data_IF_510950892857
#
_entry.id   IF_510950892857
#
_cell.length_a   1.000
_cell.length_b   1.000
_cell.length_c   1.000
_cell.angle_alpha   90.00
_cell.angle_beta   90.00
_cell.angle_gamma   90.00
#
_symmetry.space_group_name_H-M   'P 1'
#
loop_
_entity.id
_entity.type
_entity.pdbx_description
1 polymer ?
#
# COMPACT_ATOMS: atom_id res chain seq x y z
N UNK A 1 6.51 -24.00 11.51
CA UNK A 1 5.09 -24.29 10.23
C UNK A 1 5.63 -25.00 9.08
N UNK A 2 5.82 -25.92 9.05
CA UNK A 2 6.42 -27.34 7.62
C UNK A 2 5.24 -27.18 6.59
N UNK A 3 4.07 -26.67 7.02
CA UNK A 3 2.67 -26.32 5.78
C UNK A 3 2.48 -24.93 5.09
N UNK A 4 3.80 -24.25 5.89
CA UNK A 4 3.51 -22.91 5.24
C UNK A 4 3.59 -22.81 3.42
N UNK A 5 2.69 -21.89 3.34
CA UNK A 5 2.80 -21.68 1.62
C UNK A 5 2.55 -20.63 1.53
N UNK A 6 2.17 -19.41 2.24
CA UNK A 6 2.17 -17.83 2.18
C UNK A 6 2.41 -17.21 3.09
N UNK A 7 3.39 -16.03 2.79
CA UNK A 7 3.48 -14.75 3.88
C UNK A 7 2.51 -14.21 3.56
N UNK A 8 1.57 -12.94 4.45
CA UNK A 8 1.03 -11.98 4.35
C UNK A 8 1.99 -10.58 4.94
N UNK A 9 2.65 -9.73 4.64
CA UNK A 9 3.37 -8.59 5.73
C UNK A 9 2.28 -7.78 5.34
N UNK A 10 1.92 -6.93 6.65
CA UNK A 10 0.97 -5.35 6.32
C UNK A 10 1.67 -4.59 6.22
N UNK A 11 3.45 -4.40 6.31
CA UNK A 11 4.43 -3.25 6.18
C UNK A 11 5.05 -3.58 5.68
N UNK A 12 5.73 -2.79 4.50
CA UNK A 12 6.70 -2.54 3.17
C UNK A 12 8.88 -3.06 4.33
N UNK A 13 9.03 -2.80 5.10
CA UNK A 13 10.14 -3.46 6.04
C UNK A 13 9.46 -5.18 6.14
N UNK A 14 8.41 -5.59 6.44
CA UNK A 14 8.41 -6.85 6.55
C UNK A 14 8.62 -7.40 5.26
N UNK A 15 7.61 -6.94 4.61
CA UNK A 15 7.67 -7.88 3.51
C UNK A 15 8.94 -8.11 2.54
N UNK A 16 9.61 -7.15 2.62
CA UNK A 16 11.22 -6.70 2.15
C UNK A 16 12.14 -8.10 2.64
N UNK A 17 11.97 -8.08 4.42
CA UNK A 17 12.79 -8.83 5.17
C UNK A 17 11.97 -10.33 5.16
N UNK A 18 11.15 -10.40 4.55
CA UNK A 18 10.29 -11.73 4.23
C UNK A 18 10.86 -12.31 2.98
N UNK A 19 11.04 -11.03 2.00
CA UNK A 19 11.19 -11.43 0.70
C UNK A 19 12.48 -12.13 0.69
N UNK A 20 13.94 -11.16 1.65
CA UNK A 20 14.87 -11.72 1.39
C UNK A 20 15.23 -12.92 2.43
N UNK A 21 14.52 -13.27 3.39
CA UNK A 21 14.25 -14.76 3.90
C UNK A 21 13.85 -15.88 3.01
N UNK A 22 13.23 -15.66 2.31
CA UNK A 22 12.39 -16.67 1.32
C UNK A 22 13.27 -17.44 0.10
N UNK A 23 14.61 -15.93 -0.01
CA UNK A 23 15.46 -16.09 -0.70
C UNK A 23 16.55 -16.84 -0.69
N UNK A 24 17.25 -16.42 0.65
CA UNK A 24 18.25 -17.40 1.45
C UNK A 24 17.85 -18.48 1.42
N UNK A 25 16.88 -19.11 2.41
CA UNK A 25 16.48 -20.13 2.71
C UNK A 25 15.97 -21.09 1.52
N UNK A 26 16.56 -21.13 0.09
CA UNK A 26 15.94 -21.15 -0.92
C UNK A 26 14.18 -22.04 -1.04
N UNK A 27 13.36 -20.87 -0.23
CA UNK A 27 12.10 -21.64 -0.58
C UNK A 27 11.15 -20.90 -1.25
N UNK A 28 12.10 -20.08 -2.64
CA UNK A 28 11.12 -19.45 -3.87
C UNK A 28 10.81 -20.81 -4.60
N UNK A 29 9.61 -20.63 -4.84
CA UNK A 29 8.35 -21.50 -5.55
C UNK A 29 7.42 -22.35 -4.41
N UNK A 30 8.08 -22.91 -2.95
CA UNK A 30 7.67 -23.23 -2.86
C UNK A 30 6.37 -22.47 -1.05
N UNK A 31 7.05 -21.10 -0.66
CA UNK A 31 6.15 -20.59 0.07
C UNK A 31 6.50 -18.52 -0.71
N UNK A 32 5.39 -18.38 -1.10
CA UNK A 32 4.81 -17.07 -1.39
C UNK A 32 5.11 -15.59 -0.71
N UNK A 33 5.43 -14.58 -1.14
CA UNK A 33 5.42 -13.72 -0.06
C UNK A 33 4.65 -12.71 -0.88
N UNK A 34 3.30 -11.68 -0.39
CA UNK A 34 2.68 -10.71 -0.67
C UNK A 34 2.57 -9.64 0.36
N UNK A 35 1.74 -8.52 0.33
CA UNK A 35 1.35 -7.73 1.48
C UNK A 35 1.04 -6.17 1.05
N UNK A 36 1.99 -5.36 1.76
CA UNK A 36 1.96 -3.53 1.22
C UNK A 36 3.94 -3.89 1.36
N UNK A 37 3.89 -2.95 0.23
CA UNK A 37 5.34 -3.11 -0.24
C UNK A 37 6.06 -1.81 -1.17
N UNK A 38 6.89 -1.57 -0.53
CA UNK A 38 7.67 -0.08 -1.90
C UNK A 38 8.16 -0.52 -3.16
N UNK A 39 7.77 -0.34 -4.21
CA UNK A 39 8.41 -1.11 -5.45
C UNK A 39 10.04 -1.12 -6.05
N UNK A 40 10.43 -0.02 -4.99
CA UNK A 40 12.18 0.12 -5.43
C UNK A 40 12.73 -0.49 -4.41
N UNK A 41 11.98 -0.93 -3.10
CA UNK A 41 12.38 -2.46 -2.07
C UNK A 41 12.43 -3.59 -2.31
N UNK A 42 10.94 -4.02 -3.08
CA UNK A 42 10.56 -5.46 -3.96
C UNK A 42 10.88 -5.75 -5.04
N UNK A 43 11.75 -4.85 -6.41
CA UNK A 43 12.00 -5.29 -7.41
C UNK A 43 13.05 -6.21 -7.43
N UNK A 44 14.04 -6.88 -6.61
CA UNK A 44 14.71 -7.76 -6.89
C UNK A 44 13.80 -9.29 -6.22
N UNK A 45 12.86 -9.23 -5.49
CA UNK A 45 11.91 -10.02 -4.96
C UNK A 45 10.90 -10.50 -6.12
N UNK A 46 10.52 -9.71 -6.78
CA UNK A 46 9.47 -9.47 -7.70
C UNK A 46 9.99 -10.32 -9.24
N UNK A 47 11.24 -9.67 -9.26
CA UNK A 47 12.75 -10.72 -10.05
C UNK A 47 13.11 -12.34 -10.23
N UNK A 48 13.20 -12.23 -8.80
CA UNK A 48 13.48 -13.39 -8.59
C UNK A 48 12.56 -15.18 -8.31
N UNK A 49 11.35 -14.33 -8.23
CA UNK A 49 9.94 -14.99 -7.86
C UNK A 49 9.70 -15.55 -6.50
N UNK A 50 10.28 -14.82 -5.42
CA UNK A 50 10.07 -14.43 -3.96
C UNK A 50 8.82 -14.35 -3.94
N UNK A 51 7.97 -12.69 -4.62
CA UNK A 51 7.24 -12.29 -4.04
C UNK A 51 6.73 -12.07 -6.03
N UNK A 52 5.09 -12.63 -6.11
CA UNK A 52 4.75 -12.38 -7.52
C UNK A 52 3.94 -10.85 -7.39
N UNK A 53 3.63 -11.01 -6.00
CA UNK A 53 2.25 -9.33 -6.65
C UNK A 53 2.40 -8.92 -4.99
N UNK A 54 2.41 -7.78 -4.83
CA UNK A 54 2.36 -7.28 -3.44
C UNK A 54 1.62 -5.69 -4.13
N UNK A 55 0.89 -4.45 -3.16
CA UNK A 55 0.13 -3.73 -3.61
C UNK A 55 0.87 -2.41 -2.40
N UNK A 56 0.85 -1.07 -2.67
CA UNK A 56 0.65 0.09 -1.81
C UNK A 56 -0.23 1.11 -2.26
N UNK A 57 -0.44 2.17 -1.56
CA UNK A 57 -0.97 2.82 -2.01
C UNK A 57 -0.42 4.12 -2.28
N UNK A 58 -0.44 5.19 -2.75
CA UNK A 58 0.07 6.16 -3.61
C UNK A 58 0.76 7.14 -1.77
N UNK A 59 2.01 7.14 -1.16
CA UNK A 59 2.11 7.96 -0.27
C UNK A 59 2.30 9.48 -0.53
N UNK A 60 2.21 9.58 -1.65
CA UNK A 60 2.22 11.20 -1.60
C UNK A 60 1.01 11.71 -1.62
N UNK A 61 0.23 11.15 -2.40
CA UNK A 61 -1.07 11.42 -2.23
C UNK A 61 -2.04 11.51 -1.10
N UNK A 62 -1.35 10.24 -0.31
CA UNK A 62 -2.18 10.19 0.99
C UNK A 62 -1.43 11.54 2.06
N UNK A 63 -0.26 11.95 1.65
CA UNK A 63 -0.10 13.10 2.55
C UNK A 63 -0.67 13.88 1.86
N UNK A 64 -0.61 14.41 0.41
CA UNK A 64 -1.83 15.77 0.12
C UNK A 64 -3.07 15.26 0.77
N UNK A 65 -4.10 14.66 0.45
CA UNK A 65 -4.77 14.37 1.37
C UNK A 65 -4.86 14.58 2.98
N UNK A 66 -4.08 14.11 3.47
CA UNK A 66 -4.24 14.47 4.75
C UNK A 66 -4.61 15.50 5.57
N UNK A 67 -3.22 16.31 4.46
CA UNK A 67 -3.53 18.14 4.46
C UNK A 67 -4.60 18.66 4.33
N UNK A 68 -5.41 18.14 3.58
CA UNK A 68 -7.17 18.98 3.03
C UNK A 68 -7.74 18.14 4.68
N UNK A 69 -7.76 16.84 4.63
CA UNK A 69 -8.64 16.84 6.04
C UNK A 69 -8.25 16.87 7.27
N UNK A 70 -7.06 17.50 7.65
CA UNK A 70 -6.69 17.93 8.49
C UNK A 70 -6.91 19.29 8.83
N UNK A 71 -6.78 20.12 7.50
CA UNK A 71 -7.66 21.96 7.39
C UNK A 71 -8.63 21.95 7.63
N UNK A 72 -9.59 20.67 6.90
CA UNK A 72 -11.18 21.08 7.19
C UNK A 72 -11.95 20.91 8.36
N UNK A 73 -11.10 19.79 8.98
CA UNK A 73 -10.84 19.39 10.41
C UNK A 73 -11.05 20.43 11.38
N UNK A 74 -9.64 21.25 11.55
CA UNK A 74 -9.01 22.29 12.23
C UNK A 74 -10.48 23.97 11.47
N UNK A 75 -11.13 23.83 10.72
CA UNK A 75 -12.38 25.09 10.42
C UNK A 75 -13.36 24.24 10.71
N UNK A 76 -13.97 22.99 11.29
CA UNK A 76 -14.90 22.44 11.75
C UNK A 76 -16.19 22.39 10.74
N UNK A 77 -15.31 21.97 9.60
CA UNK A 77 -16.04 21.69 8.05
C UNK A 77 -16.36 19.83 8.00
N UNK A 78 -14.92 19.50 8.93
CA UNK A 78 -15.07 18.14 9.30
C UNK A 78 -15.23 17.71 10.79
N UNK A 79 -16.32 17.06 11.14
CA UNK A 79 -16.81 16.73 12.65
C UNK A 79 -16.39 15.31 12.94
N UNK A 80 -16.54 14.50 11.49
CA UNK A 80 -16.33 12.97 11.95
C UNK A 80 -17.60 12.34 11.58
N UNK A 81 -18.57 13.28 11.52
CA UNK A 81 -20.33 12.80 10.95
C UNK A 81 -20.12 12.36 9.88
N UNK A 82 -21.02 10.96 9.76
CA UNK A 82 -21.28 10.57 8.43
C UNK A 82 -22.35 11.44 7.70
N UNK A 83 -21.89 11.53 6.22
CA UNK A 83 -22.62 12.04 5.20
C UNK A 83 -21.86 13.76 5.03
N UNK A 84 -20.76 14.26 5.91
CA UNK A 84 -20.59 15.61 5.35
C UNK A 84 -19.41 15.11 4.68
N UNK A 85 -19.21 16.46 3.99
CA UNK A 85 -18.19 16.56 2.23
C UNK A 85 -17.47 17.41 2.34
N UNK A 86 -15.88 17.38 1.82
CA UNK A 86 -15.04 18.12 1.75
C UNK A 86 -14.62 17.85 0.51
N UNK A 87 -13.96 18.70 -0.23
CA UNK A 87 -12.59 18.91 -1.18
C UNK A 87 -11.46 19.11 -0.60
N UNK A 88 -10.84 17.70 -1.39
CA UNK A 88 -9.31 17.35 -1.34
C UNK A 88 -8.45 18.03 -2.39
N UNK A 89 -8.74 19.11 -3.01
CA UNK A 89 -8.66 20.36 -4.47
C UNK A 89 -8.19 19.03 -5.76
N UNK A 90 -7.46 18.68 -6.01
CA UNK A 90 -7.09 17.82 -7.24
C UNK A 90 -6.92 16.56 -7.31
N UNK A 91 -7.72 16.19 -5.71
CA UNK A 91 -8.07 14.75 -5.61
C UNK A 91 -9.82 14.84 -5.78
N UNK A 92 -10.09 15.78 -5.53
CA UNK A 92 -11.79 15.95 -5.64
C UNK A 92 -12.49 15.71 -4.41
N UNK A 93 -13.82 16.15 -4.37
CA UNK A 93 -14.19 15.60 -3.28
C UNK A 93 -14.83 13.98 -2.70
N UNK A 94 -14.67 14.32 -1.43
CA UNK A 94 -14.88 13.09 -0.84
C UNK A 94 -15.78 13.07 0.39
N UNK A 95 -16.65 12.00 1.10
CA UNK A 95 -17.66 11.86 2.16
C UNK A 95 -16.83 11.48 3.16
N UNK A 96 -17.43 11.59 4.79
CA UNK A 96 -17.30 10.66 5.59
C UNK A 96 -18.33 9.38 5.39
N UNK A 97 -17.99 8.50 5.63
CA UNK A 97 -18.60 7.21 5.71
C UNK A 97 -18.90 6.47 7.16
N UNK A 98 -19.34 5.84 7.18
CA UNK A 98 -19.93 5.28 8.58
C UNK A 98 -18.34 4.73 9.51
N UNK A 99 -18.12 4.66 10.68
CA UNK A 99 -17.21 5.17 11.72
C UNK A 99 -16.53 6.31 11.65
N UNK A 100 -16.98 6.87 10.61
CA UNK A 100 -15.98 8.28 10.41
C UNK A 100 -15.22 8.31 9.54
N UNK A 101 -14.77 7.11 9.30
CA UNK A 101 -13.56 6.80 8.00
C UNK A 101 -14.01 7.35 6.80
N UNK A 102 -13.11 7.69 5.50
CA UNK A 102 -13.17 8.31 4.27
C UNK A 102 -11.99 7.95 3.42
N UNK A 103 -12.62 6.21 2.80
CA UNK A 103 -12.03 5.92 1.94
C UNK A 103 -10.84 6.66 0.51
N UNK A 104 -10.05 6.42 0.60
CA UNK A 104 -8.93 7.16 -0.07
C UNK A 104 -8.30 6.54 -1.70
N UNK A 105 -8.41 6.91 -2.36
CA UNK A 105 -7.64 6.47 -3.52
C UNK A 105 -7.81 5.07 -4.01
N UNK A 106 -6.85 4.48 -5.01
CA UNK A 106 -6.82 3.61 -5.22
C UNK A 106 -5.25 2.27 -4.89
N UNK A 107 -5.28 1.35 -4.52
CA UNK A 107 -4.46 0.40 -4.04
C UNK A 107 -3.78 0.44 -6.17
N UNK A 108 -2.24 0.43 -5.70
CA UNK A 108 -1.53 0.25 -6.99
C UNK A 108 -0.96 -1.15 -6.63
N UNK A 109 -1.08 -2.29 -7.55
CA UNK A 109 -0.73 -3.29 -7.71
C UNK A 109 0.45 -3.58 -8.67
N UNK A 110 1.95 -4.25 -7.66
CA UNK A 110 2.78 -4.45 -8.63
C UNK A 110 3.11 -5.96 -8.63
N UNK A 111 3.60 -6.26 -9.89
CA UNK A 111 4.07 -7.55 -10.49
C UNK A 111 4.98 -7.57 -11.11
N UNK A 112 5.88 -8.91 -12.04
CA UNK A 112 6.71 -8.77 -13.05
C UNK A 112 6.49 -8.09 -14.11
N UNK A 113 4.89 -7.26 -14.83
CA UNK A 113 4.53 -6.78 -15.88
C UNK A 113 4.93 -5.11 -15.69
N UNK A 114 5.12 -4.40 -14.26
CA UNK A 114 5.00 -3.12 -13.99
C UNK A 114 5.70 -2.70 -12.83
N UNK A 115 6.75 -3.61 -12.47
CA UNK A 115 7.58 -3.49 -11.11
C UNK A 115 8.40 -2.50 -11.34
N UNK A 116 9.45 -2.56 -12.64
CA UNK A 116 10.66 -1.56 -13.01
C UNK A 116 9.85 0.08 -12.85
N UNK A 117 8.82 0.07 -13.59
CA UNK A 117 8.21 1.36 -13.92
C UNK A 117 7.91 1.84 -12.44
N UNK A 118 7.04 1.21 -11.40
CA UNK A 118 6.98 0.90 -10.42
C UNK A 118 8.20 1.81 -9.38
N UNK A 119 9.13 0.83 -9.35
CA UNK A 119 10.48 1.23 -8.97
C UNK A 119 10.90 2.79 -9.01
N UNK A 120 10.70 3.34 -10.05
CA UNK A 120 10.77 4.93 -10.58
C UNK A 120 10.26 5.66 -9.71
N UNK A 121 8.75 5.26 -9.43
CA UNK A 121 8.31 6.29 -9.24
C UNK A 121 8.19 6.08 -7.41
N UNK A 122 8.04 5.18 -6.22
CA UNK A 122 8.17 4.94 -5.38
C UNK A 122 9.28 4.33 -4.45
#
# INVERSE_FOLDING_TARGET
YPNLKAIVSPTSVGIAATGQVVTDQNLIGKVKVTGLGLPSEMIDYVKNGASTKFAIWNPVDLGYFNAYVSHAAAQGILTGKVGETFSAGRMGDYTVEVEGEITFGNIFRFDASNIDAGAELF
#
